data_IF_058952754142
#
_entry.id   IF_058952754142
#
_cell.length_a   1.000
_cell.length_b   1.000
_cell.length_c   1.000
_cell.angle_alpha   90.00
_cell.angle_beta   90.00
_cell.angle_gamma   90.00
#
_symmetry.space_group_name_H-M   'P 1'
#
loop_
_entity.id
_entity.type
_entity.pdbx_description
1 polymer ?
#
# COMPACT_ATOMS: atom_id res chain seq x y z
N UNK A 1 -15.98 -49.68 -47.81
CA UNK A 1 -14.26 -49.43 -47.60
C UNK A 1 -13.90 -48.17 -46.61
N UNK A 2 -13.77 -48.55 -45.56
CA UNK A 2 -13.78 -47.65 -43.69
C UNK A 2 -12.38 -48.03 -43.24
N UNK A 3 -11.57 -46.88 -43.73
CA UNK A 3 -10.07 -47.19 -43.04
C UNK A 3 -10.08 -46.65 -41.70
N UNK A 4 -9.76 -47.92 -40.18
CA UNK A 4 -9.38 -47.24 -39.11
C UNK A 4 -8.46 -46.65 -39.14
N UNK A 5 -8.37 -45.27 -38.25
CA UNK A 5 -7.04 -44.36 -38.13
C UNK A 5 -6.80 -45.28 -36.53
N UNK A 6 -5.63 -45.70 -36.70
CA UNK A 6 -4.62 -46.05 -35.65
C UNK A 6 -4.62 -45.08 -34.43
N UNK A 7 -4.79 -45.32 -33.38
CA UNK A 7 -4.46 -44.52 -32.00
C UNK A 7 -3.18 -44.85 -32.51
N UNK A 8 -1.97 -44.68 -32.95
CA UNK A 8 -0.88 -44.99 -32.50
C UNK A 8 0.25 -43.84 -32.33
N UNK A 9 0.56 -43.71 -31.10
CA UNK A 9 1.66 -43.24 -30.72
C UNK A 9 1.95 -41.69 -30.85
N UNK A 10 1.35 -41.17 -29.30
CA UNK A 10 1.72 -39.80 -29.21
C UNK A 10 3.00 -39.07 -29.64
N UNK A 11 2.89 -37.93 -30.34
CA UNK A 11 3.61 -37.38 -30.95
C UNK A 11 4.15 -36.34 -29.56
N UNK A 12 5.37 -36.62 -28.53
CA UNK A 12 5.80 -36.32 -27.51
C UNK A 12 7.18 -35.73 -27.84
N UNK A 13 7.32 -34.55 -28.29
CA UNK A 13 8.62 -33.99 -28.44
C UNK A 13 9.20 -33.72 -27.40
N UNK A 14 10.44 -34.37 -27.09
CA UNK A 14 11.31 -34.40 -25.75
C UNK A 14 11.59 -32.71 -25.76
N UNK A 15 12.20 -32.31 -26.35
CA UNK A 15 12.21 -30.69 -26.12
C UNK A 15 11.30 -30.01 -25.71
N UNK A 16 10.26 -29.46 -26.31
CA UNK A 16 9.19 -29.02 -25.54
C UNK A 16 8.73 -29.65 -23.91
N UNK A 17 9.25 -30.97 -23.68
CA UNK A 17 8.66 -31.10 -22.38
C UNK A 17 9.87 -30.28 -21.77
N UNK A 18 11.48 -29.97 -21.77
CA UNK A 18 11.95 -29.41 -21.07
C UNK A 18 12.12 -28.05 -21.43
N UNK A 19 11.60 -27.57 -22.12
CA UNK A 19 10.99 -26.13 -22.11
C UNK A 19 10.17 -25.95 -21.36
N UNK A 20 9.00 -26.50 -21.22
CA UNK A 20 7.95 -26.36 -20.23
C UNK A 20 8.45 -26.55 -19.03
N UNK A 21 9.03 -27.41 -18.64
CA UNK A 21 10.25 -27.77 -17.11
C UNK A 21 10.61 -26.73 -16.88
N UNK A 22 11.75 -26.49 -17.80
CA UNK A 22 12.68 -24.55 -17.63
C UNK A 22 11.36 -23.73 -17.04
N UNK A 23 10.26 -23.27 -17.95
CA UNK A 23 9.15 -22.28 -17.59
C UNK A 23 8.41 -22.64 -16.11
N UNK A 24 8.22 -23.43 -16.31
CA UNK A 24 7.49 -23.84 -14.44
C UNK A 24 8.28 -24.09 -13.48
N UNK A 25 10.08 -24.46 -13.73
CA UNK A 25 10.55 -24.27 -12.92
C UNK A 25 10.73 -22.45 -12.18
N UNK A 26 10.95 -21.46 -13.36
CA UNK A 26 10.67 -20.02 -13.48
C UNK A 26 9.45 -19.54 -12.58
N UNK A 27 8.39 -20.03 -12.72
CA UNK A 27 7.31 -19.79 -12.49
C UNK A 27 7.51 -20.15 -10.43
N UNK A 28 7.63 -21.55 -10.43
CA UNK A 28 7.81 -21.57 -8.95
C UNK A 28 8.31 -21.54 -8.34
N UNK A 29 9.11 -20.20 -8.60
CA UNK A 29 10.06 -19.60 -7.89
C UNK A 29 9.51 -18.31 -7.66
N UNK A 30 8.23 -18.17 -6.73
CA UNK A 30 8.09 -16.51 -6.04
C UNK A 30 8.83 -16.50 -5.34
N UNK A 31 9.68 -15.43 -5.79
CA UNK A 31 10.38 -14.39 -5.00
C UNK A 31 10.36 -14.02 -3.14
N UNK A 32 10.06 -15.45 -2.55
CA UNK A 32 9.45 -14.66 -1.12
C UNK A 32 10.14 -13.61 -0.22
N UNK A 33 10.17 -12.69 -0.81
CA UNK A 33 10.55 -11.23 -0.31
C UNK A 33 9.99 -10.96 0.73
N UNK A 34 9.95 -10.02 1.78
CA UNK A 34 9.73 -10.11 3.33
C UNK A 34 8.16 -8.84 2.96
N UNK A 35 6.92 -9.52 2.69
CA UNK A 35 5.62 -8.40 2.43
C UNK A 35 5.56 -8.24 3.73
N UNK A 36 5.37 -6.73 3.88
CA UNK A 36 4.72 -6.41 4.62
C UNK A 36 3.23 -5.40 4.58
N UNK A 37 2.42 -6.00 5.05
CA UNK A 37 1.03 -5.82 5.32
C UNK A 37 0.72 -4.88 6.27
N UNK A 38 -0.06 -3.55 5.76
CA UNK A 38 -0.48 -2.58 6.86
C UNK A 38 -1.79 -3.19 7.55
N UNK A 39 -1.70 -3.83 8.70
CA UNK A 39 -3.27 -4.13 9.42
C UNK A 39 -4.17 -3.29 8.94
N UNK A 40 -5.27 -4.28 8.89
CA UNK A 40 -6.65 -4.22 9.01
C UNK A 40 -7.26 -2.90 10.05
N UNK A 41 -6.79 -3.33 11.03
CA UNK A 41 -6.67 -2.16 12.38
C UNK A 41 -6.51 -0.49 12.27
N UNK A 42 -5.03 -0.79 11.45
CA UNK A 42 -4.37 0.22 11.26
C UNK A 42 -4.79 1.50 10.30
N UNK A 43 -5.49 0.61 9.15
CA UNK A 43 -6.16 1.37 7.94
C UNK A 43 -7.60 1.88 8.25
N UNK A 44 -8.13 1.24 9.72
CA UNK A 44 -9.61 1.88 10.08
C UNK A 44 -9.13 3.13 10.76
N UNK A 45 -8.01 3.18 11.47
CA UNK A 45 -7.30 4.19 12.66
C UNK A 45 -6.97 5.35 11.53
N UNK A 46 -6.63 4.62 10.49
CA UNK A 46 -5.97 6.05 9.40
C UNK A 46 -7.38 6.75 8.98
N UNK A 47 -8.32 6.00 8.55
CA UNK A 47 -9.71 6.74 7.93
C UNK A 47 -10.74 7.42 9.01
N UNK A 48 -9.67 8.70 9.52
CA UNK A 48 -10.20 9.14 10.51
C UNK A 48 -10.92 10.61 10.07
N UNK A 49 -11.78 10.54 8.77
CA UNK A 49 -12.36 11.40 7.98
C UNK A 49 -13.01 12.76 8.86
N UNK A 50 -13.32 12.44 10.25
CA UNK A 50 -14.43 13.48 10.49
C UNK A 50 -12.91 14.40 11.35
N UNK A 51 -12.36 13.91 11.65
CA UNK A 51 -11.05 14.75 12.29
C UNK A 51 -10.57 15.07 10.61
N UNK A 52 -10.20 15.01 9.80
CA UNK A 52 -10.28 15.47 8.63
C UNK A 52 -11.26 16.97 8.58
N UNK A 53 -12.26 17.00 8.61
CA UNK A 53 -12.85 17.78 8.65
C UNK A 53 -12.79 19.26 9.55
N UNK A 54 -12.85 18.59 10.77
CA UNK A 54 -12.43 20.01 11.55
C UNK A 54 -11.14 20.64 11.73
N UNK A 55 -10.47 19.81 11.10
CA UNK A 55 -9.07 20.49 11.00
C UNK A 55 -8.71 21.43 9.85
N UNK A 56 -10.05 21.13 8.76
CA UNK A 56 -10.55 21.85 7.10
C UNK A 56 -11.03 23.04 7.75
N UNK A 57 -11.84 23.12 9.00
CA UNK A 57 -12.39 24.05 9.55
C UNK A 57 -11.56 25.23 10.49
N UNK A 58 -10.38 24.55 10.75
CA UNK A 58 -9.48 25.30 11.60
C UNK A 58 -8.68 26.43 10.65
N UNK A 59 -7.91 25.65 9.91
CA UNK A 59 -7.47 26.02 9.00
C UNK A 59 -7.83 27.16 8.34
N UNK A 60 -9.61 27.24 7.62
CA UNK A 60 -9.83 28.42 6.93
C UNK A 60 -10.00 29.19 7.92
N UNK A 61 -9.73 29.53 9.16
CA UNK A 61 -10.09 30.84 10.36
C UNK A 61 -9.06 30.81 10.50
N UNK A 62 -8.03 29.91 10.78
CA UNK A 62 -6.10 30.63 11.05
C UNK A 62 -5.98 31.77 9.72
N UNK A 63 -6.34 31.01 8.71
CA UNK A 63 -5.62 31.90 7.13
C UNK A 63 -6.62 33.05 7.59
N UNK A 64 -7.78 33.41 7.45
CA UNK A 64 -8.35 34.52 7.85
C UNK A 64 -7.54 35.61 8.51
N UNK A 65 -7.71 34.85 9.91
CA UNK A 65 -6.79 35.73 10.58
C UNK A 65 -5.42 36.20 10.33
N UNK A 66 -4.34 35.23 9.57
CA UNK A 66 -3.17 35.96 9.18
C UNK A 66 -3.55 36.86 8.07
N UNK A 67 -4.39 36.64 7.33
CA UNK A 67 -5.05 37.66 5.95
C UNK A 67 -5.10 38.93 6.86
N UNK A 68 -5.96 38.89 7.95
CA UNK A 68 -6.07 40.06 8.36
C UNK A 68 -5.49 40.90 9.38
N UNK A 69 -4.42 39.89 9.47
CA UNK A 69 -3.03 40.56 10.44
C UNK A 69 -3.41 40.49 11.64
N UNK A 70 -4.14 39.65 12.41
CA UNK A 70 -4.75 39.87 13.96
C UNK A 70 -4.54 38.13 14.56
N UNK A 71 -3.60 37.58 13.70
CA UNK A 71 -2.97 36.25 13.67
C UNK A 71 -1.92 36.56 14.89
N UNK A 72 -1.52 36.28 15.93
CA UNK A 72 -0.81 36.56 17.00
C UNK A 72 -0.06 35.09 16.97
N UNK A 73 1.69 34.84 17.68
CA UNK A 73 2.33 34.05 17.72
C UNK A 73 2.41 33.76 19.44
N UNK A 74 1.79 32.88 19.64
CA UNK A 74 2.27 32.22 21.06
C UNK A 74 3.55 31.64 21.28
N UNK A 75 4.75 32.08 21.79
CA UNK A 75 5.68 31.14 21.96
C UNK A 75 5.82 30.33 23.20
N UNK A 76 5.32 30.56 23.82
CA UNK A 76 4.82 29.51 25.20
C UNK A 76 3.81 28.35 24.57
N UNK A 77 2.59 28.64 23.81
CA UNK A 77 1.69 27.35 22.82
C UNK A 77 2.59 26.82 22.56
N UNK A 78 3.64 27.64 21.81
CA UNK A 78 4.17 26.67 21.05
C UNK A 78 5.14 25.56 21.45
N UNK A 79 5.86 26.22 22.12
CA UNK A 79 7.16 25.46 23.50
C UNK A 79 6.26 24.31 24.15
N UNK A 80 4.82 24.57 24.57
CA UNK A 80 4.25 23.59 25.50
C UNK A 80 3.95 22.30 24.19
N UNK A 81 3.63 22.63 23.10
CA UNK A 81 3.25 21.86 22.17
C UNK A 81 4.23 20.97 21.65
N UNK A 82 5.99 21.50 21.28
CA UNK A 82 6.61 20.84 21.21
C UNK A 82 6.88 19.87 22.26
N UNK A 83 7.06 19.91 23.60
CA UNK A 83 7.42 19.00 24.61
C UNK A 83 5.94 18.32 24.70
N UNK A 84 4.76 18.95 24.59
CA UNK A 84 3.95 17.54 24.47
C UNK A 84 4.03 15.96 23.30
N UNK A 85 4.57 16.94 22.35
CA UNK A 85 4.86 15.78 21.20
C UNK A 85 6.07 14.56 21.59
N UNK A 86 7.07 15.50 21.64
CA UNK A 86 8.01 15.08 21.67
C UNK A 86 8.92 14.93 22.93
N UNK A 87 8.46 15.25 24.58
CA UNK A 87 8.75 15.30 25.66
C UNK A 87 7.91 13.72 26.52
N UNK A 88 7.27 13.13 25.93
CA UNK A 88 6.41 12.26 26.28
C UNK A 88 7.74 10.52 26.30
N UNK A 89 8.42 10.94 27.22
CA UNK A 89 9.23 9.46 27.49
C UNK A 89 8.61 8.43 28.44
#
# INVERSE_FOLDING_TARGET
>A
MKINQTPGVNGINPYQKQLKKADAAQAASPANGDKLEISSAAKEMQDSSRILAERREKIALLKEQITDGTYKTDANATAKAMLDFYGKQ
#
